data_IF_685589091426
#
_entry.id   IF_685589091426
#
_cell.length_a   1.000
_cell.length_b   1.000
_cell.length_c   1.000
_cell.angle_alpha   90.00
_cell.angle_beta   90.00
_cell.angle_gamma   90.00
#
_symmetry.space_group_name_H-M   'P 1'
#
loop_
_entity.id
_entity.type
_entity.pdbx_description
1 polymer ?
#
# COMPACT_ATOMS: atom_id res chain seq x y z
N UNK A 1 -18.10 11.24 -7.84
CA UNK A 1 -16.94 11.32 -8.53
C UNK A 1 -16.28 9.72 -8.43
N UNK A 2 -15.67 9.23 -8.98
CA UNK A 2 -14.95 7.77 -8.79
C UNK A 2 -13.89 8.54 -8.52
N UNK A 3 -12.97 7.51 -7.70
CA UNK A 3 -11.45 7.49 -7.43
C UNK A 3 -10.93 7.34 -8.54
N UNK A 4 -9.36 8.02 -8.26
CA UNK A 4 -8.57 8.34 -9.38
C UNK A 4 -7.58 7.56 -9.10
N UNK A 5 -7.22 7.53 -7.65
CA UNK A 5 -6.32 6.21 -6.97
C UNK A 5 -6.42 5.29 -6.22
N UNK A 6 -6.05 4.76 -6.17
CA UNK A 6 -6.48 3.43 -5.01
C UNK A 6 -5.56 2.52 -4.52
N UNK A 7 -5.24 2.78 -3.41
CA UNK A 7 -4.41 1.35 -3.03
C UNK A 7 -4.79 0.35 -1.36
N UNK A 8 -4.70 -0.58 -2.04
CA UNK A 8 -4.90 -1.45 0.25
C UNK A 8 -4.03 -2.21 0.06
N UNK A 9 -3.18 -2.08 1.03
CA UNK A 9 -2.00 -2.98 1.22
C UNK A 9 -2.64 -4.08 2.42
N UNK A 10 -1.69 -5.15 2.57
CA UNK A 10 -1.99 -6.16 3.52
C UNK A 10 -0.41 -6.70 4.02
N UNK A 11 0.58 -6.52 5.14
CA UNK A 11 1.77 -6.44 5.26
C UNK A 11 1.50 -7.60 6.67
N UNK A 12 2.46 -8.50 6.12
CA UNK A 12 2.68 -9.70 7.57
C UNK A 12 3.38 -8.90 8.49
N UNK A 13 2.73 -8.96 9.88
CA UNK A 13 3.92 -7.92 11.02
C UNK A 13 4.83 -9.11 11.48
N UNK A 14 3.50 -10.13 12.21
CA UNK A 14 4.25 -11.43 12.43
C UNK A 14 3.24 -12.64 12.54
N UNK A 15 2.96 -13.45 13.27
CA UNK A 15 2.18 -14.79 13.44
C UNK A 15 0.96 -14.42 13.59
N UNK A 16 0.67 -13.66 14.26
CA UNK A 16 -0.64 -13.46 14.39
C UNK A 16 -1.11 -11.73 13.74
N UNK A 17 -0.28 -11.28 13.68
CA UNK A 17 -0.64 -9.12 13.45
C UNK A 17 -0.37 -8.90 12.12
N UNK A 18 -1.54 -8.51 11.51
CA UNK A 18 -1.07 -8.08 9.80
C UNK A 18 -1.13 -6.52 10.07
N UNK A 19 -1.26 -5.77 8.97
CA UNK A 19 -0.28 -4.26 9.07
C UNK A 19 -1.48 -4.07 8.05
N UNK A 20 -2.83 -3.42 8.06
CA UNK A 20 -4.06 -3.03 6.72
C UNK A 20 -3.56 -1.55 6.61
N UNK A 21 -3.00 -1.31 5.18
CA UNK A 21 -2.74 0.16 4.12
C UNK A 21 -3.16 0.76 3.64
N UNK A 22 -4.57 1.72 3.62
CA UNK A 22 -5.12 2.31 2.57
C UNK A 22 -4.67 3.43 2.14
N UNK A 23 -4.71 4.20 0.79
CA UNK A 23 -4.34 5.42 0.02
C UNK A 23 -5.57 5.76 -0.84
N UNK A 24 -6.56 6.53 -1.08
CA UNK A 24 -7.47 6.54 -2.43
C UNK A 24 -7.14 8.05 -2.32
N UNK A 25 -7.28 8.77 -3.02
CA UNK A 25 -7.82 10.05 -4.24
C UNK A 25 -8.54 10.16 -5.40
N UNK A 26 -9.46 11.31 -4.81
CA UNK A 26 -10.36 12.16 -6.10
C UNK A 26 -10.10 13.10 -6.67
N UNK A 27 -9.91 13.62 -7.96
CA UNK A 27 -9.42 14.21 -8.43
C UNK A 27 -8.27 15.04 -8.09
N UNK A 28 -7.09 14.09 -7.85
CA UNK A 28 -5.79 14.13 -7.28
C UNK A 28 -5.59 14.90 -6.08
N UNK A 29 -6.73 14.56 -4.88
CA UNK A 29 -6.88 15.13 -3.68
C UNK A 29 -6.84 13.46 -2.74
N UNK A 30 -6.17 13.47 -1.84
CA UNK A 30 -6.25 12.66 -0.96
C UNK A 30 -7.20 12.75 -0.27
N UNK A 31 -8.81 11.49 -0.14
CA UNK A 31 -9.81 12.11 0.67
C UNK A 31 -9.24 10.69 1.80
N UNK A 32 -8.92 9.60 1.38
CA UNK A 32 -8.15 8.78 2.38
C UNK A 32 -6.84 8.52 2.83
N UNK A 33 -6.31 8.25 3.83
CA UNK A 33 -5.04 7.67 3.95
C UNK A 33 -5.17 7.27 5.56
N UNK A 34 -4.87 5.63 5.45
CA UNK A 34 -5.12 5.12 6.63
C UNK A 34 -4.28 3.73 7.13
N UNK A 35 -4.24 3.63 8.62
CA UNK A 35 -3.39 2.59 8.83
C UNK A 35 -3.95 1.66 10.09
N UNK A 36 -4.27 -0.04 9.90
CA UNK A 36 -5.08 -0.59 10.54
C UNK A 36 -4.40 -1.60 11.22
N UNK A 37 -4.49 -2.39 12.08
CA UNK A 37 -3.81 -3.61 13.02
C UNK A 37 -4.97 -4.35 12.87
N UNK A 38 -4.55 -5.47 12.03
CA UNK A 38 -5.30 -6.56 12.42
C UNK A 38 -4.92 -7.76 13.48
N UNK A 39 -5.65 -8.81 13.97
CA UNK A 39 -5.53 -9.45 14.83
C UNK A 39 -5.91 -11.26 14.33
N UNK A 40 -5.07 -11.60 14.16
CA UNK A 40 -5.61 -13.34 13.77
C UNK A 40 -6.81 -13.86 14.39
N UNK A 41 -7.14 -13.09 16.06
CA UNK A 41 -8.50 -13.66 16.67
C UNK A 41 -10.21 -12.61 16.01
N UNK A 42 -9.72 -11.91 15.03
CA UNK A 42 -10.82 -10.61 14.26
C UNK A 42 -10.64 -9.53 14.87
N UNK A 43 -10.02 -8.86 15.84
CA UNK A 43 -9.98 -7.81 16.49
C UNK A 43 -9.22 -6.86 15.43
N UNK A 44 -9.75 -6.10 15.07
CA UNK A 44 -8.90 -4.50 14.15
C UNK A 44 -9.14 -3.02 15.25
N UNK A 45 -8.01 -2.35 14.72
CA UNK A 45 -7.99 -0.66 15.45
C UNK A 45 -7.11 -0.10 14.47
N UNK A 46 -7.86 0.82 14.36
CA UNK A 46 -7.60 1.89 13.17
C UNK A 46 -6.43 2.32 13.97
N UNK A 47 -5.48 2.57 14.05
CA UNK A 47 -4.38 3.66 14.20
C UNK A 47 -4.89 5.08 14.32
N UNK A 48 -4.48 5.53 14.90
CA UNK A 48 -4.57 7.41 15.28
C UNK A 48 -3.13 7.98 15.01
N UNK A 49 -3.60 7.93 13.48
CA UNK A 49 -2.02 8.58 12.76
C UNK A 49 -2.33 8.86 11.33
N UNK A 50 -1.04 9.96 11.22
CA UNK A 50 -1.11 10.68 9.92
C UNK A 50 -0.09 9.59 9.11
N UNK A 51 -0.66 9.39 7.46
CA UNK A 51 -0.41 8.17 7.46
C UNK A 51 -0.13 8.43 5.72
N UNK A 52 1.10 8.26 4.91
CA UNK A 52 1.89 8.76 3.97
C UNK A 52 1.79 7.71 3.26
N UNK A 53 2.11 7.76 1.93
CA UNK A 53 2.42 6.68 0.49
C UNK A 53 2.76 7.71 -0.60
N UNK A 54 3.77 6.78 -1.13
CA UNK A 54 4.51 7.09 -2.40
C UNK A 54 4.76 6.62 -3.09
N UNK A 55 4.69 6.87 -4.43
CA UNK A 55 5.02 5.70 -5.69
C UNK A 55 6.57 6.16 -5.83
N UNK A 56 7.85 5.08 -5.54
CA UNK A 56 8.98 6.10 -5.52
C UNK A 56 9.92 5.75 -6.67
N UNK A 57 9.21 5.09 -7.88
CA UNK A 57 9.39 4.64 -9.00
C UNK A 57 8.43 3.44 -9.54
N UNK A 58 8.51 3.53 -10.71
CA UNK A 58 7.30 3.01 -11.94
C UNK A 58 7.86 1.74 -12.41
N UNK A 59 7.47 0.63 -13.04
CA UNK A 59 7.98 -0.57 -13.67
C UNK A 59 8.15 0.33 -15.10
N UNK A 60 9.41 -0.35 -15.67
CA UNK A 60 9.62 -0.19 -17.39
C UNK A 60 8.85 0.10 -17.89
N UNK A 61 7.56 -1.03 -18.36
CA UNK A 61 6.67 -0.56 -19.12
C UNK A 61 5.18 -0.94 -18.10
N UNK A 62 4.51 -0.05 -19.27
CA UNK A 62 2.86 0.04 -18.71
C UNK A 62 2.17 -1.28 -18.39
N UNK A 63 1.46 -1.70 -17.71
CA UNK A 63 0.56 -3.04 -17.79
C UNK A 63 -0.52 -2.93 -18.27
N UNK A 64 -0.69 -3.58 -19.53
CA UNK A 64 -2.07 -3.92 -20.29
C UNK A 64 -3.27 -4.51 -19.56
N UNK A 65 -4.66 -4.31 -19.45
CA UNK A 65 -5.67 -4.65 -18.64
C UNK A 65 -6.04 -5.45 -19.62
N UNK A 66 -6.86 -6.50 -19.32
CA UNK A 66 -7.56 -7.18 -20.13
C UNK A 66 -8.87 -6.44 -21.21
N UNK A 67 -9.48 -5.41 -20.58
CA UNK A 67 -10.08 -3.86 -21.21
C UNK A 67 -9.21 -3.24 -22.15
N UNK A 68 -8.13 -3.80 -22.37
CA UNK A 68 -7.21 -2.70 -23.40
C UNK A 68 -6.71 -1.94 -22.64
N UNK A 69 -6.71 -1.12 -21.37
CA UNK A 69 -6.19 -0.56 -20.35
C UNK A 69 -5.02 -0.59 -20.30
N UNK A 70 -4.28 0.62 -20.59
CA UNK A 70 -2.88 0.94 -19.63
C UNK A 70 -2.10 1.04 -18.65
N UNK A 71 -1.52 0.79 -17.60
CA UNK A 71 -1.78 1.26 -16.15
C UNK A 71 -0.04 1.32 -15.65
N UNK A 72 0.49 2.37 -15.34
CA UNK A 72 1.83 2.74 -14.83
C UNK A 72 1.62 2.07 -13.47
N UNK A 73 2.60 0.51 -13.57
CA UNK A 73 2.35 0.10 -12.23
C UNK A 73 3.86 0.15 -10.93
N UNK A 74 3.80 0.55 -9.94
CA UNK A 74 4.62 0.95 -8.77
C UNK A 74 5.92 -0.57 -9.17
N UNK A 75 6.98 0.02 -9.10
CA UNK A 75 7.84 -0.80 -8.65
C UNK A 75 8.64 -1.20 -7.65
N UNK A 76 8.71 0.68 -7.22
CA UNK A 76 8.85 0.92 -5.57
C UNK A 76 7.92 1.80 -5.13
N UNK A 77 7.88 1.52 -3.66
CA UNK A 77 7.20 2.44 -3.10
C UNK A 77 7.62 3.03 -1.29
N UNK A 78 6.97 3.67 -1.19
CA UNK A 78 6.73 3.66 0.80
C UNK A 78 5.33 4.06 1.89
N UNK A 79 5.70 3.74 2.52
CA UNK A 79 4.87 4.05 3.80
C UNK A 79 5.47 4.54 4.93
N UNK A 80 4.81 5.54 5.55
CA UNK A 80 4.85 5.61 6.52
C UNK A 80 3.69 6.33 7.61
N UNK A 81 3.87 5.85 9.01
CA UNK A 81 2.76 5.89 10.04
C UNK A 81 3.42 6.50 10.87
N UNK A 82 2.84 7.58 11.04
CA UNK A 82 3.16 8.69 12.24
C UNK A 82 2.47 8.93 13.05
N UNK A 83 2.39 8.68 14.17
CA UNK A 83 1.33 8.62 15.69
C UNK A 83 1.78 10.67 15.85
N UNK A 84 0.25 11.21 16.91
CA UNK A 84 -0.42 12.48 16.88
C UNK A 84 0.80 12.59 17.39
N UNK A 85 2.29 12.12 18.71
CA UNK A 85 3.08 12.75 19.18
C UNK A 85 4.20 12.49 17.89
N UNK A 86 3.99 12.41 16.80
CA UNK A 86 5.12 12.24 16.17
C UNK A 86 6.03 11.02 16.22
N UNK A 87 5.99 10.33 16.42
CA UNK A 87 6.68 9.33 16.45
C UNK A 87 6.56 8.32 15.19
N UNK A 88 7.51 8.08 14.71
CA UNK A 88 7.34 7.26 13.39
C UNK A 88 6.94 5.38 13.75
N UNK A 89 5.73 5.37 13.78
CA UNK A 89 5.36 4.14 14.23
C UNK A 89 5.77 2.80 13.04
N UNK A 90 5.80 3.58 11.77
CA UNK A 90 5.88 2.56 10.69
C UNK A 90 6.83 3.04 9.64
N UNK A 91 7.77 2.53 9.49
CA UNK A 91 8.69 3.18 8.00
C UNK A 91 8.99 2.12 6.88
N UNK A 92 8.35 1.91 5.68
CA UNK A 92 7.78 0.98 5.35
C UNK A 92 8.51 1.11 3.44
N UNK A 93 9.59 0.61 3.00
CA UNK A 93 10.42 0.44 1.91
C UNK A 93 9.97 -0.73 0.88
N UNK A 94 9.13 -0.74 -0.08
CA UNK A 94 8.92 -1.98 -0.64
C UNK A 94 9.43 -2.00 -1.86
N UNK A 95 9.12 -3.16 -2.56
CA UNK A 95 10.14 -3.79 -3.96
C UNK A 95 8.67 -4.70 -4.31
N UNK A 96 7.88 -4.41 -5.42
CA UNK A 96 6.85 -5.33 -6.13
C UNK A 96 8.00 -6.63 -7.06
N UNK A 97 7.60 -7.87 -6.47
CA UNK A 97 8.53 -8.77 -6.94
C UNK A 97 7.66 -9.85 -7.25
N UNK A 98 7.00 -9.77 -7.84
CA UNK A 98 5.85 -10.80 -8.35
C UNK A 98 5.26 -9.84 -8.94
N UNK A 99 4.80 -10.85 -10.59
CA UNK A 99 3.67 -10.78 -11.53
C UNK A 99 2.75 -9.38 -11.03
N UNK A 100 2.44 -8.38 -11.27
CA UNK A 100 1.09 -8.12 -11.04
C UNK A 100 -0.26 -8.74 -11.79
N UNK A 101 -1.24 -8.90 -11.29
CA UNK A 101 -1.94 -9.63 -11.78
C UNK A 101 -3.39 -8.47 -12.03
N UNK A 102 -4.13 -8.45 -13.42
CA UNK A 102 -5.50 -7.86 -13.27
C UNK A 102 -6.71 -8.67 -12.98
N UNK A 103 -7.23 -7.74 -11.92
CA UNK A 103 -8.44 -8.46 -11.44
C UNK A 103 -8.97 -7.97 -10.15
N UNK A 104 -8.54 -6.56 -9.98
CA UNK A 104 -9.46 -5.75 -8.93
C UNK A 104 -10.27 -4.37 -9.43
N UNK A 105 -11.33 -4.75 -9.88
CA UNK A 105 -12.35 -3.75 -10.78
C UNK A 105 -11.42 -3.59 -12.21
N UNK A 106 -10.83 -2.23 -12.34
CA UNK A 106 -9.52 -1.78 -13.18
C UNK A 106 -8.63 -1.89 -13.21
N UNK A 107 -7.99 -2.76 -12.26
CA UNK A 107 -6.64 -2.72 -11.25
C UNK A 107 -5.87 -3.63 -11.23
N UNK A 108 -4.72 -3.69 -10.37
CA UNK A 108 -3.91 -4.94 -10.61
C UNK A 108 -3.95 -5.15 -8.97
N UNK A 109 -3.54 -6.33 -8.68
CA UNK A 109 -2.80 -7.33 -7.55
C UNK A 109 -1.45 -7.80 -7.43
N UNK A 110 -0.86 -8.05 -6.87
CA UNK A 110 0.70 -8.42 -6.78
C UNK A 110 1.17 -8.77 -5.20
N UNK A 111 2.04 -8.86 -5.03
CA UNK A 111 2.99 -9.07 -4.12
C UNK A 111 4.62 -8.45 -3.82
N UNK A 112 4.79 -7.80 -2.69
CA UNK A 112 6.07 -7.39 -2.43
C UNK A 112 7.15 -7.69 -1.51
N UNK A 113 8.45 -7.74 -1.63
CA UNK A 113 8.96 -7.88 -0.42
C UNK A 113 9.35 -6.92 0.67
N UNK A 114 9.22 -6.37 1.60
CA UNK A 114 9.80 -4.80 2.20
C UNK A 114 10.58 -4.79 3.29
N UNK A 115 11.30 -3.97 3.78
CA UNK A 115 12.42 -3.60 4.84
C UNK A 115 11.73 -1.97 4.99
N UNK A 116 12.62 -1.68 6.84
CA UNK A 116 12.59 -0.66 7.29
C UNK A 116 12.37 -0.58 8.43
N UNK A 117 11.36 -0.02 10.08
CA UNK A 117 11.03 -0.15 10.90
C UNK A 117 9.72 -0.03 11.75
N UNK A 118 9.58 -0.77 12.59
CA UNK A 118 8.85 -0.70 13.36
C UNK A 118 9.08 -0.55 15.06
N UNK A 119 8.64 1.32 15.12
CA UNK A 119 9.06 1.77 16.13
C UNK A 119 10.59 1.78 16.53
N UNK A 120 11.32 2.10 15.44
CA UNK A 120 12.27 2.12 15.48
C UNK A 120 13.45 0.75 15.28
N UNK A 121 12.70 -0.17 15.27
CA UNK A 121 13.37 -2.00 15.11
C UNK A 121 13.07 -2.09 13.86
N UNK A 122 14.34 -2.41 13.42
CA UNK A 122 14.56 -2.55 12.34
C UNK A 122 13.90 -3.88 11.39
N UNK A 123 12.98 -4.27 10.76
CA UNK A 123 12.74 -5.46 10.24
C UNK A 123 12.19 -5.70 8.44
N UNK A 124 11.46 -6.62 8.51
CA UNK A 124 11.50 -6.42 7.11
C UNK A 124 10.14 -7.76 7.15
N UNK A 125 9.39 -8.16 5.42
CA UNK A 125 8.61 -8.65 5.33
C UNK A 125 8.04 -8.91 4.28
N UNK A 126 6.95 -9.16 3.69
CA UNK A 126 6.02 -9.73 2.43
C UNK A 126 4.74 -8.34 2.90
N UNK A 127 4.22 -8.29 1.69
CA UNK A 127 3.15 -7.60 1.68
C UNK A 127 2.31 -7.95 0.24
N UNK A 128 1.09 -7.83 0.59
CA UNK A 128 -0.06 -7.82 -0.81
C UNK A 128 -0.47 -6.90 -1.50
N UNK A 129 -0.61 -6.63 -2.48
CA UNK A 129 -0.91 -4.77 -3.02
C UNK A 129 -2.06 -5.05 -3.68
N UNK A 130 -3.32 -4.13 -3.79
CA UNK A 130 -4.04 -3.69 -4.09
C UNK A 130 -3.85 -2.26 -5.69
N UNK A 131 -3.51 -2.36 -6.80
CA UNK A 131 -3.45 -0.89 -7.06
C UNK A 131 -4.54 -0.42 -8.47
N UNK A 132 -4.71 0.90 -8.26
CA UNK A 132 -5.58 1.10 -9.00
C UNK A 132 -4.89 2.89 -9.54
N UNK A 133 -4.21 3.22 -10.73
CA UNK A 133 -4.02 4.61 -10.97
C UNK A 133 -4.65 4.79 -12.26
N UNK A 134 -5.20 5.72 -12.13
CA UNK A 134 -5.76 6.51 -13.20
C UNK A 134 -6.08 8.32 -13.45
N UNK A 135 -5.01 8.63 -12.88
CA UNK A 135 -4.40 10.10 -13.22
C UNK A 135 -4.15 10.36 -14.91
N UNK A 136 -3.38 9.76 -15.29
CA UNK A 136 -2.61 9.29 -16.26
C UNK A 136 -3.75 9.23 -17.25
#
# INVERSE_FOLDING_TARGET
IPADFFTYQVLTIDATTQLLLGYVTILDHSVAAFAMLRQADGTAVHLDADVHFEVLSLQAEAAQGQDGSLMSLPETFRWQVIDKHKKLLFDIHATVDTPMLFGLATGYVGGYHWHGSRSGVATQGRGYIEYIDRRD
#
